data_IF_440950931992
#
_entry.id   IF_440950931992
#
_cell.length_a   1.000
_cell.length_b   1.000
_cell.length_c   1.000
_cell.angle_alpha   90.00
_cell.angle_beta   90.00
_cell.angle_gamma   90.00
#
_symmetry.space_group_name_H-M   'P 1'
#
loop_
_entity.id
_entity.type
_entity.pdbx_description
1 polymer ?
#
# COMPACT_ATOMS: atom_id res chain seq x y z
N UNK A 1 -28.12 27.90 -72.60
CA UNK A 1 -27.18 27.45 -72.58
C UNK A 1 -26.01 27.81 -73.51
N UNK A 2 -25.52 28.98 -73.22
CA UNK A 2 -24.49 29.80 -73.97
C UNK A 2 -23.22 29.03 -74.85
N UNK A 3 -23.14 28.12 -75.29
CA UNK A 3 -21.58 27.73 -75.32
C UNK A 3 -20.59 28.65 -75.86
N UNK A 4 -19.31 29.25 -75.34
CA UNK A 4 -18.70 30.11 -75.91
C UNK A 4 -17.94 29.80 -77.24
N UNK A 5 -17.96 30.65 -78.23
CA UNK A 5 -17.41 30.13 -79.16
C UNK A 5 -15.51 29.83 -78.83
N UNK A 6 -15.62 28.48 -79.74
CA UNK A 6 -14.48 28.11 -80.39
C UNK A 6 -13.56 29.05 -80.34
N UNK A 7 -12.16 29.05 -78.86
CA UNK A 7 -11.26 29.95 -78.70
C UNK A 7 -9.66 29.25 -80.00
N UNK A 8 -9.33 30.21 -80.78
CA UNK A 8 -8.02 29.61 -81.57
C UNK A 8 -7.07 31.28 -81.81
N UNK A 9 -6.95 31.92 -80.43
CA UNK A 9 -5.82 33.14 -80.66
C UNK A 9 -4.94 32.16 -80.27
N UNK A 10 -3.30 32.13 -80.52
CA UNK A 10 -2.35 32.13 -80.05
C UNK A 10 -1.48 30.31 -81.17
N UNK A 11 -0.84 30.34 -81.03
CA UNK A 11 -0.51 28.97 -81.09
C UNK A 11 0.45 27.91 -80.32
N UNK A 12 0.37 26.66 -80.52
CA UNK A 12 0.86 25.66 -79.18
C UNK A 12 2.15 24.79 -79.61
N UNK A 13 2.63 24.68 -78.46
CA UNK A 13 3.87 23.63 -78.76
C UNK A 13 3.58 22.24 -77.50
N UNK A 14 3.50 21.20 -78.05
CA UNK A 14 2.99 20.18 -77.34
C UNK A 14 3.94 18.53 -78.43
N UNK A 15 5.15 18.08 -77.28
CA UNK A 15 5.53 16.65 -77.90
C UNK A 15 4.75 15.71 -77.82
N UNK A 16 5.38 14.71 -78.84
CA UNK A 16 4.51 12.99 -78.56
C UNK A 16 5.15 12.88 -77.25
N UNK A 17 3.80 11.68 -76.50
CA UNK A 17 3.92 11.69 -75.18
C UNK A 17 3.83 12.56 -74.03
N UNK A 18 3.82 13.55 -74.25
CA UNK A 18 4.17 14.35 -73.53
C UNK A 18 2.63 15.05 -72.93
N UNK A 19 1.99 15.34 -71.64
CA UNK A 19 1.19 15.92 -71.66
C UNK A 19 1.01 17.66 -71.25
N UNK A 20 2.20 18.31 -71.63
CA UNK A 20 2.49 19.88 -71.14
C UNK A 20 2.31 20.49 -72.61
N UNK A 21 1.29 21.28 -72.72
CA UNK A 21 1.18 21.79 -73.76
C UNK A 21 1.63 23.78 -73.38
N UNK A 22 2.74 23.55 -74.54
CA UNK A 22 2.73 25.40 -73.75
C UNK A 22 2.66 25.89 -74.77
N UNK A 23 1.96 27.27 -74.98
CA UNK A 23 1.15 28.17 -75.74
C UNK A 23 2.28 29.92 -75.76
N UNK A 24 1.89 30.12 -77.20
CA UNK A 24 2.87 31.20 -77.55
C UNK A 24 1.58 32.07 -77.80
N UNK A 25 1.49 33.29 -77.29
CA UNK A 25 0.11 34.61 -77.62
C UNK A 25 -1.16 33.76 -77.64
N UNK A 26 -1.07 32.55 -76.22
CA UNK A 26 -2.49 32.26 -75.62
C UNK A 26 -2.27 33.12 -74.25
N UNK A 27 -3.93 32.87 -73.92
CA UNK A 27 -4.50 33.34 -72.61
C UNK A 27 -5.51 32.68 -72.36
N UNK A 28 -4.79 31.02 -72.20
CA UNK A 28 -5.71 30.36 -71.40
C UNK A 28 -6.33 30.47 -70.21
N UNK A 29 -5.92 30.65 -69.06
CA UNK A 29 -6.15 31.15 -67.33
C UNK A 29 -7.36 32.36 -67.86
N UNK A 30 -7.28 33.60 -68.62
CA UNK A 30 -7.98 34.46 -69.25
C UNK A 30 -9.08 33.81 -69.66
N UNK A 31 -9.13 33.11 -70.79
CA UNK A 31 -9.92 32.77 -71.74
C UNK A 31 -11.00 31.66 -70.21
N UNK A 32 -10.33 31.31 -69.23
CA UNK A 32 -11.16 30.65 -68.25
C UNK A 32 -11.65 29.45 -68.94
N UNK A 33 -10.28 28.55 -69.17
CA UNK A 33 -10.18 27.00 -69.64
C UNK A 33 -10.38 26.74 -68.64
N UNK A 34 -10.81 25.00 -67.93
CA UNK A 34 -10.52 24.23 -67.17
C UNK A 34 -10.21 22.78 -67.65
N UNK A 35 -10.34 21.96 -66.42
CA UNK A 35 -10.67 20.45 -66.53
C UNK A 35 -11.75 20.07 -67.59
N UNK A 36 -12.02 19.24 -68.25
CA UNK A 36 -12.71 18.20 -69.20
C UNK A 36 -12.81 19.28 -70.49
N UNK A 37 -12.36 20.72 -70.98
CA UNK A 37 -12.47 21.56 -71.88
C UNK A 37 -11.40 20.45 -72.56
N UNK A 38 -11.71 20.76 -74.03
CA UNK A 38 -10.90 20.11 -75.33
C UNK A 38 -10.03 20.73 -76.35
N UNK A 39 -8.92 20.61 -76.88
CA UNK A 39 -7.94 21.00 -77.73
C UNK A 39 -8.14 20.07 -78.89
N UNK A 40 -8.52 20.50 -80.16
CA UNK A 40 -8.61 19.91 -81.23
C UNK A 40 -6.98 20.56 -82.28
N UNK A 41 -6.22 19.63 -82.68
CA UNK A 41 -5.40 19.62 -83.32
C UNK A 41 -5.08 18.87 -84.33
N UNK A 42 -4.87 18.78 -85.65
CA UNK A 42 -4.49 17.98 -86.35
C UNK A 42 -5.93 17.09 -86.67
N UNK A 43 -6.67 17.29 -86.67
CA UNK A 43 -8.17 16.23 -86.47
C UNK A 43 -8.04 14.99 -84.98
N UNK A 44 -6.68 15.18 -84.23
CA UNK A 44 -7.20 14.37 -82.87
C UNK A 44 -7.66 15.55 -81.99
N UNK A 45 -8.61 14.81 -80.82
CA UNK A 45 -8.69 15.70 -79.36
C UNK A 45 -8.17 15.29 -78.69
N UNK A 46 -7.80 16.14 -77.55
CA UNK A 46 -7.02 16.18 -76.25
C UNK A 46 -7.95 16.83 -75.41
N UNK A 47 -8.14 15.93 -73.74
CA UNK A 47 -8.62 16.57 -72.89
C UNK A 47 -7.89 17.43 -71.78
N UNK A 48 -7.74 18.31 -71.70
CA UNK A 48 -7.65 19.16 -69.91
C UNK A 48 -7.70 18.95 -69.27
N UNK A 49 -6.84 18.54 -68.38
CA UNK A 49 -6.68 18.28 -67.13
C UNK A 49 -6.78 19.52 -66.40
N UNK A 50 -6.08 20.42 -66.60
CA UNK A 50 -5.89 21.72 -65.66
C UNK A 50 -4.97 22.68 -66.46
N UNK A 51 -5.44 23.73 -66.15
CA UNK A 51 -4.82 24.98 -67.00
C UNK A 51 -3.85 25.22 -65.75
N UNK A 52 -2.18 25.55 -66.14
CA UNK A 52 -1.38 25.59 -65.19
C UNK A 52 -1.02 27.39 -65.56
N UNK A 53 -1.11 28.10 -66.80
CA UNK A 53 -0.86 29.70 -66.85
C UNK A 53 -1.84 30.25 -67.97
N UNK A 54 -1.70 31.78 -68.52
CA UNK A 54 -2.19 31.61 -69.52
C UNK A 54 -1.45 31.34 -70.63
N UNK A 55 -0.30 30.59 -70.36
CA UNK A 55 0.62 29.99 -71.40
C UNK A 55 0.78 28.31 -71.74
N UNK A 56 0.35 27.68 -70.24
CA UNK A 56 0.59 26.76 -70.21
C UNK A 56 -0.56 25.64 -69.75
N UNK A 57 -0.52 24.53 -70.75
CA UNK A 57 -1.76 23.93 -69.68
C UNK A 57 -1.52 22.26 -69.86
N UNK A 58 -2.16 21.48 -69.04
CA UNK A 58 -1.96 19.96 -68.80
C UNK A 58 -2.85 19.44 -69.10
N UNK A 59 -2.60 18.23 -70.03
CA UNK A 59 -3.16 17.18 -70.58
C UNK A 59 -4.13 15.95 -69.59
N UNK A 60 -4.73 15.31 -70.07
CA UNK A 60 -5.46 14.13 -68.83
C UNK A 60 -5.09 13.07 -69.55
N UNK A 61 -4.43 13.16 -70.59
CA UNK A 61 -3.97 11.77 -71.32
C UNK A 61 -2.53 12.04 -72.31
N UNK A 62 -1.37 11.54 -72.44
CA UNK A 62 -0.37 12.15 -72.98
C UNK A 62 -0.70 12.43 -74.86
N UNK A 63 0.22 13.25 -75.40
CA UNK A 63 -0.39 13.64 -76.42
C UNK A 63 0.31 12.13 -77.54
N UNK A 64 -1.13 11.10 -78.62
CA UNK A 64 -0.88 10.58 -79.28
C UNK A 64 -0.42 11.10 -80.93
N UNK A 65 -0.34 12.38 -80.97
CA UNK A 65 0.10 12.80 -82.43
C UNK A 65 1.53 13.00 -82.49
N UNK A 66 1.96 13.59 -84.11
CA UNK A 66 3.02 14.31 -84.09
C UNK A 66 3.90 15.57 -83.41
N UNK A 67 4.72 15.68 -82.42
CA UNK A 67 5.46 16.88 -81.81
C UNK A 67 4.92 18.14 -82.64
N UNK A 68 4.69 18.68 -81.95
CA UNK A 68 4.50 20.10 -82.81
C UNK A 68 4.93 21.45 -82.34
N UNK A 69 5.26 22.36 -82.73
CA UNK A 69 5.83 23.46 -82.46
C UNK A 69 4.90 24.19 -83.30
N UNK A 70 4.88 25.65 -82.32
CA UNK A 70 3.66 26.84 -82.68
C UNK A 70 2.56 25.87 -83.94
N UNK A 71 1.92 25.10 -83.34
CA UNK A 71 0.72 24.82 -84.61
C UNK A 71 -0.41 25.47 -84.33
N UNK A 72 -1.35 25.30 -84.88
CA UNK A 72 -2.91 25.93 -84.92
C UNK A 72 -3.38 24.91 -83.98
N UNK A 73 -4.59 25.44 -83.48
CA UNK A 73 -5.60 24.66 -82.28
C UNK A 73 -6.76 25.31 -82.49
N UNK A 74 -7.68 24.57 -81.86
CA UNK A 74 -8.97 24.85 -81.69
C UNK A 74 -9.25 24.49 -79.97
N UNK A 75 -9.33 25.11 -79.42
CA UNK A 75 -10.37 24.91 -77.91
C UNK A 75 -11.52 25.18 -78.21
N UNK A 76 -12.31 24.10 -77.20
CA UNK A 76 -13.32 24.12 -77.13
C UNK A 76 -14.14 24.22 -75.65
N UNK A 77 -14.87 24.60 -75.58
CA UNK A 77 -15.65 25.00 -73.91
C UNK A 77 -16.18 23.77 -73.62
N UNK A 78 -16.37 22.60 -72.87
CA UNK A 78 -17.35 21.81 -72.04
C UNK A 78 -19.04 22.73 -71.64
N UNK A 79 -19.95 22.05 -72.47
CA UNK A 79 -21.27 23.54 -71.78
C UNK A 79 -21.10 23.13 -70.06
N UNK A 80 -21.38 23.89 -69.88
CA UNK A 80 -21.62 24.20 -68.00
C UNK A 80 -22.66 23.32 -67.65
N UNK A 81 -23.64 22.88 -68.00
CA UNK A 81 -24.88 21.58 -67.93
C UNK A 81 -24.02 20.68 -67.88
N UNK A 82 -23.35 20.18 -68.66
CA UNK A 82 -23.12 18.86 -68.24
C UNK A 82 -21.73 19.13 -66.61
N UNK A 83 -21.59 20.14 -66.60
CA UNK A 83 -20.60 19.94 -65.38
C UNK A 83 -21.00 19.97 -64.50
N UNK A 84 -22.46 20.53 -64.08
CA UNK A 84 -23.02 20.98 -62.81
C UNK A 84 -23.81 20.02 -63.01
N UNK A 85 -24.10 18.83 -64.02
CA UNK A 85 -25.18 17.80 -63.70
C UNK A 85 -24.47 16.69 -63.43
N UNK A 86 -22.93 16.69 -64.07
CA UNK A 86 -22.32 15.57 -63.14
C UNK A 86 -21.71 16.09 -61.89
N UNK A 87 -21.30 17.23 -61.40
CA UNK A 87 -20.99 17.53 -59.70
C UNK A 87 -22.57 17.13 -58.82
N UNK A 88 -23.56 17.34 -59.47
CA UNK A 88 -25.07 16.67 -58.81
C UNK A 88 -25.15 15.71 -58.72
N UNK A 89 -24.69 14.67 -59.60
CA UNK A 89 -24.55 13.53 -59.67
C UNK A 89 -23.73 12.85 -58.70
N UNK A 90 -22.55 13.47 -58.37
CA UNK A 90 -21.47 13.14 -57.28
C UNK A 90 -22.74 13.63 -56.16
N UNK A 91 -23.03 14.59 -55.64
CA UNK A 91 -23.89 15.11 -54.36
C UNK A 91 -24.61 14.20 -54.34
N UNK A 92 -25.42 13.55 -54.98
CA UNK A 92 -26.70 13.00 -54.77
C UNK A 92 -25.91 11.43 -54.60
N UNK A 93 -25.34 10.90 -54.90
CA UNK A 93 -24.41 9.78 -54.35
C UNK A 93 -23.93 9.94 -52.92
N UNK A 94 -23.19 10.92 -52.92
CA UNK A 94 -22.30 11.08 -51.43
C UNK A 94 -23.68 11.30 -50.73
N UNK A 95 -24.94 11.90 -50.69
CA UNK A 95 -25.85 12.35 -49.94
C UNK A 95 -26.93 10.73 -49.93
N UNK A 96 -26.69 10.04 -51.04
CA UNK A 96 -27.88 9.08 -50.93
C UNK A 96 -26.55 7.55 -50.92
N UNK A 97 -25.99 7.86 -50.02
CA UNK A 97 -25.36 6.83 -49.64
C UNK A 97 -26.03 6.40 -47.81
N UNK A 98 -26.65 6.94 -47.63
CA UNK A 98 -27.88 6.48 -46.79
C UNK A 98 -27.31 6.97 -45.50
N UNK A 99 -26.68 7.96 -45.00
CA UNK A 99 -26.14 7.91 -43.56
C UNK A 99 -26.41 8.93 -43.45
N UNK A 100 -26.83 10.33 -44.04
CA UNK A 100 -27.53 11.45 -43.98
C UNK A 100 -29.58 10.54 -43.64
N UNK A 101 -30.05 9.65 -44.49
CA UNK A 101 -31.03 9.43 -43.84
C UNK A 101 -31.58 8.59 -42.99
N UNK A 102 -30.34 7.78 -42.47
CA UNK A 102 -29.96 6.91 -41.39
C UNK A 102 -30.06 7.96 -40.23
N UNK A 103 -29.59 9.36 -40.08
CA UNK A 103 -29.17 10.24 -39.04
C UNK A 103 -30.84 10.98 -38.82
N UNK A 104 -31.53 11.03 -40.37
CA UNK A 104 -32.67 12.05 -39.82
C UNK A 104 -33.57 10.74 -39.66
N UNK A 105 -33.62 10.06 -39.61
CA UNK A 105 -34.75 8.38 -39.07
C UNK A 105 -34.39 8.40 -37.62
N UNK A 106 -33.57 8.45 -37.15
CA UNK A 106 -33.21 8.41 -36.13
C UNK A 106 -34.39 9.45 -34.78
N UNK A 107 -34.16 9.77 -35.17
CA UNK A 107 -35.75 10.96 -33.73
C UNK A 107 -34.29 11.51 -33.01
N UNK A 108 -35.35 12.51 -32.32
CA UNK A 108 -34.44 12.98 -31.05
C UNK A 108 -35.16 12.68 -29.80
N UNK A 109 -34.58 11.86 -29.03
CA UNK A 109 -35.19 11.29 -28.13
C UNK A 109 -34.11 12.18 -26.14
N UNK A 110 -34.94 12.52 -25.34
CA UNK A 110 -34.12 13.12 -24.05
C UNK A 110 -33.24 11.90 -23.67
N UNK A 111 -32.40 12.64 -23.70
CA UNK A 111 -31.43 11.61 -22.45
C UNK A 111 -30.68 10.66 -23.35
N UNK A 112 -30.58 10.52 -25.49
CA UNK A 112 -30.21 9.57 -26.32
C UNK A 112 -28.75 10.76 -26.97
N UNK A 113 -28.31 10.03 -27.21
CA UNK A 113 -27.04 10.51 -28.43
C UNK A 113 -27.13 9.81 -29.43
N UNK A 114 -26.75 10.05 -30.78
CA UNK A 114 -26.50 8.99 -31.60
C UNK A 114 -24.76 9.03 -31.86
N UNK A 115 -24.64 7.68 -31.76
CA UNK A 115 -23.23 7.12 -32.17
C UNK A 115 -23.77 6.21 -33.32
N UNK A 116 -22.52 5.43 -33.25
CA UNK A 116 -21.86 4.87 -34.76
C UNK A 116 -21.81 3.43 -34.87
N UNK A 117 -22.97 2.57 -35.38
CA UNK A 117 -22.49 1.51 -35.41
C UNK A 117 -21.65 0.16 -35.90
N UNK A 118 -21.69 -0.94 -36.13
CA UNK A 118 -20.84 -1.66 -36.23
C UNK A 118 -21.17 -1.91 -38.39
N UNK A 119 -22.30 -1.59 -38.23
CA UNK A 119 -22.55 -1.06 -39.70
C UNK A 119 -22.30 0.00 -40.40
N UNK A 120 -22.07 0.91 -39.75
CA UNK A 120 -21.66 2.40 -40.50
C UNK A 120 -22.77 3.04 -40.51
N UNK A 121 -23.56 2.99 -39.80
CA UNK A 121 -24.99 3.87 -39.18
C UNK A 121 -25.21 4.28 -38.02
N UNK A 122 -25.93 5.31 -37.61
CA UNK A 122 -26.24 5.84 -36.20
C UNK A 122 -27.36 4.77 -35.81
N UNK A 123 -27.00 5.05 -34.55
CA UNK A 123 -28.22 4.24 -33.29
C UNK A 123 -28.28 5.55 -32.61
N UNK A 124 -29.39 5.53 -31.72
CA UNK A 124 -29.49 6.36 -30.60
C UNK A 124 -29.13 5.00 -29.34
N UNK A 125 -28.33 5.70 -28.56
CA UNK A 125 -27.87 5.35 -27.15
C UNK A 125 -27.63 6.21 -26.15
N UNK A 126 -28.22 5.80 -25.12
CA UNK A 126 -28.32 6.93 -23.49
C UNK A 126 -27.17 7.71 -23.52
N UNK A 127 -27.53 8.87 -23.53
CA UNK A 127 -26.29 9.94 -23.11
C UNK A 127 -25.51 9.45 -21.87
N UNK A 128 -24.08 9.23 -21.96
CA UNK A 128 -23.86 9.47 -20.56
C UNK A 128 -22.75 10.61 -20.52
N UNK A 129 -22.96 11.31 -19.30
CA UNK A 129 -22.29 12.87 -19.41
C UNK A 129 -20.94 12.79 -18.41
N UNK A 130 -19.79 12.37 -19.17
CA UNK A 130 -18.60 11.95 -18.35
C UNK A 130 -17.27 12.40 -18.97
N UNK A 131 -17.76 13.98 -19.04
CA UNK A 131 -16.61 14.78 -19.60
C UNK A 131 -15.31 14.82 -19.15
N UNK A 132 -14.83 14.45 -18.17
CA UNK A 132 -13.59 14.48 -17.30
C UNK A 132 -13.14 12.21 -17.93
N UNK A 133 -13.79 11.46 -18.20
CA UNK A 133 -13.56 10.13 -18.04
C UNK A 133 -13.23 9.57 -17.18
N UNK A 134 -13.98 10.22 -15.92
CA UNK A 134 -14.22 9.72 -14.32
C UNK A 134 -15.22 8.41 -14.17
N UNK A 135 -15.76 8.42 -14.89
CA UNK A 135 -16.71 7.04 -15.04
C UNK A 135 -16.04 5.54 -15.37
N UNK A 136 -14.90 5.87 -16.41
CA UNK A 136 -14.39 4.63 -17.22
C UNK A 136 -13.47 4.40 -15.67
N UNK A 137 -12.69 5.48 -15.17
CA UNK A 137 -12.05 4.99 -14.04
C UNK A 137 -11.94 4.67 -12.64
N UNK A 138 -13.85 4.97 -12.50
CA UNK A 138 -14.47 4.73 -11.36
C UNK A 138 -14.54 3.12 -11.93
N UNK A 139 -14.86 2.23 -13.14
CA UNK A 139 -15.50 0.95 -13.12
C UNK A 139 -13.78 0.19 -13.22
N UNK A 140 -12.49 0.70 -13.37
CA UNK A 140 -11.36 0.19 -13.46
C UNK A 140 -10.70 -0.14 -11.91
N UNK A 141 -11.76 0.58 -10.51
CA UNK A 141 -11.36 0.35 -9.47
C UNK A 141 -11.16 -1.18 -9.05
N UNK A 142 -10.09 -1.78 -8.94
CA UNK A 142 -10.12 -3.26 -8.53
C UNK A 142 -10.67 -3.87 -7.77
N UNK A 143 -11.24 -3.27 -6.64
CA UNK A 143 -11.64 -3.25 -5.53
C UNK A 143 -12.97 -2.51 -4.96
N UNK A 144 -14.18 -2.36 -5.59
CA UNK A 144 -15.48 -1.87 -5.31
C UNK A 144 -15.58 -2.54 -3.99
N UNK A 145 -15.67 -4.21 -3.89
CA UNK A 145 -16.04 -4.79 -3.09
C UNK A 145 -15.53 -4.50 -1.54
N UNK A 146 -14.21 -4.11 -1.61
CA UNK A 146 -13.56 -3.11 -0.13
C UNK A 146 -14.95 -2.36 0.22
N UNK A 147 -15.24 -1.06 -0.78
CA UNK A 147 -16.05 -0.12 -0.23
C UNK A 147 -17.29 -0.61 0.48
N UNK A 148 -17.43 -1.97 -0.20
CA UNK A 148 -18.98 -2.72 0.27
C UNK A 148 -18.51 -3.32 1.73
N UNK A 149 -17.77 -3.81 1.80
CA UNK A 149 -17.39 -4.59 3.07
C UNK A 149 -16.98 -3.55 4.39
N UNK A 150 -16.65 -2.16 3.79
CA UNK A 150 -16.24 -1.15 4.62
C UNK A 150 -17.56 -0.68 5.41
N UNK A 151 -18.68 -0.19 3.83
CA UNK A 151 -20.27 0.28 4.28
C UNK A 151 -21.10 -0.74 5.16
N UNK A 152 -20.55 -2.21 5.47
CA UNK A 152 -21.51 -3.19 6.08
C UNK A 152 -20.80 -3.39 7.08
N UNK A 153 -19.45 -2.44 7.70
CA UNK A 153 -19.18 -2.79 9.14
C UNK A 153 -19.68 -2.32 9.71
N UNK A 154 -20.64 -2.57 10.89
CA UNK A 154 -21.21 -1.90 11.65
C UNK A 154 -20.20 -1.81 13.17
N UNK A 155 -20.01 -0.66 13.70
CA UNK A 155 -18.90 -0.35 14.38
C UNK A 155 -19.29 -0.97 15.67
N UNK A 156 -19.10 -2.30 16.43
CA UNK A 156 -19.38 -2.48 17.35
C UNK A 156 -18.84 -1.83 19.57
N UNK A 157 -19.77 -1.64 19.80
CA UNK A 157 -18.87 -1.33 21.24
C UNK A 157 -17.76 -2.43 21.54
N UNK A 158 -16.48 -1.04 21.88
CA UNK A 158 -15.05 -1.42 22.77
C UNK A 158 -14.49 -2.98 21.85
N UNK A 159 -14.84 -2.87 20.75
CA UNK A 159 -13.53 -3.01 19.47
C UNK A 159 -12.68 -2.42 18.89
N UNK A 160 -11.58 -2.90 19.10
CA UNK A 160 -10.58 -2.26 18.11
C UNK A 160 -10.59 -2.67 16.82
N UNK A 161 -10.47 -2.24 15.89
CA UNK A 161 -10.15 -2.56 14.34
C UNK A 161 -8.77 -3.10 14.26
N UNK A 162 -9.06 -4.43 13.60
CA UNK A 162 -7.45 -4.66 12.97
C UNK A 162 -7.26 -5.65 11.85
N UNK A 163 -6.59 -5.84 11.46
CA UNK A 163 -6.03 -6.33 10.20
C UNK A 163 -5.64 -8.44 10.07
N UNK A 164 -6.93 -8.48 9.66
CA UNK A 164 -6.28 -10.57 9.80
C UNK A 164 -5.57 -11.13 8.15
N UNK A 165 -4.73 -12.10 8.73
CA UNK A 165 -3.74 -12.39 7.59
C UNK A 165 -3.96 -12.40 6.12
N UNK A 166 -4.82 -12.22 5.73
CA UNK A 166 -5.48 -11.75 4.65
C UNK A 166 -5.77 -10.59 4.13
N UNK A 167 -5.37 -9.48 5.10
CA UNK A 167 -5.34 -7.66 4.84
C UNK A 167 -6.84 -7.42 5.32
N UNK A 168 -7.31 -8.18 5.26
CA UNK A 168 -9.19 -7.58 6.07
C UNK A 168 -9.37 -6.79 7.15
N UNK A 169 -10.37 -6.21 7.28
CA UNK A 169 -10.70 -5.08 8.07
C UNK A 169 -11.69 -6.28 9.37
N UNK A 170 -11.17 -6.40 10.61
CA UNK A 170 -11.65 -7.43 11.55
C UNK A 170 -12.10 -6.54 12.74
N UNK A 171 -12.80 -7.02 13.56
CA UNK A 171 -13.29 -5.99 15.07
C UNK A 171 -12.49 -7.44 16.39
N UNK A 172 -11.61 -6.69 17.18
CA UNK A 172 -11.46 -7.61 18.20
C UNK A 172 -11.71 -7.21 19.67
N UNK A 173 -11.98 -8.02 20.18
CA UNK A 173 -12.94 -7.47 21.55
C UNK A 173 -11.68 -6.66 22.44
N UNK A 174 -11.99 -5.73 23.09
CA UNK A 174 -11.08 -4.76 24.02
C UNK A 174 -12.15 -5.17 25.20
N UNK A 175 -11.40 -5.74 26.25
CA UNK A 175 -11.84 -5.95 27.63
C UNK A 175 -12.23 -4.53 28.68
N UNK A 176 -13.02 -4.59 29.77
CA UNK A 176 -13.48 -3.54 30.46
C UNK A 176 -12.01 -3.02 30.80
N UNK A 177 -10.92 -3.42 31.16
CA UNK A 177 -10.14 -2.94 32.23
C UNK A 177 -9.14 -2.67 30.87
N UNK A 178 -9.10 -3.01 29.48
CA UNK A 178 -8.09 -2.56 28.81
C UNK A 178 -8.64 -1.42 27.83
N UNK A 179 -9.74 -0.87 27.95
CA UNK A 179 -10.27 0.25 27.74
C UNK A 179 -9.72 1.28 28.68
N UNK A 180 -9.95 1.12 30.22
CA UNK A 180 -9.81 2.21 30.86
C UNK A 180 -7.47 2.00 30.93
N UNK A 181 -6.96 1.00 30.69
CA UNK A 181 -5.26 1.25 30.28
C UNK A 181 -5.29 2.06 28.79
N UNK A 182 -5.97 2.22 27.98
CA UNK A 182 -6.52 2.63 27.20
C UNK A 182 -6.09 4.27 27.28
N UNK A 183 -6.60 4.60 28.29
CA UNK A 183 -7.23 6.15 29.24
C UNK A 183 -5.63 6.56 29.79
N UNK A 184 -4.50 6.01 30.23
CA UNK A 184 -3.58 6.04 30.70
C UNK A 184 -2.85 7.50 30.69
N UNK A 185 -2.92 8.39 31.83
CA UNK A 185 -2.73 9.27 31.79
C UNK A 185 -1.19 9.22 32.37
N UNK A 186 -0.08 10.56 32.06
CA UNK A 186 0.81 11.08 32.60
C UNK A 186 1.54 10.64 30.99
N UNK A 187 3.26 10.94 31.35
CA UNK A 187 4.01 11.37 30.33
C UNK A 187 4.71 9.71 30.10
N UNK A 188 4.74 9.50 28.71
CA UNK A 188 5.97 8.52 28.82
C UNK A 188 7.31 8.43 29.03
N UNK A 189 7.73 8.41 30.46
CA UNK A 189 8.66 8.08 31.06
C UNK A 189 9.64 6.78 31.16
N UNK A 190 11.20 6.94 31.10
CA UNK A 190 11.37 5.75 31.69
C UNK A 190 11.11 4.90 33.37
N UNK A 191 11.23 3.76 33.19
CA UNK A 191 10.78 3.15 34.82
C UNK A 191 9.44 3.84 35.42
N UNK A 192 8.57 3.33 34.73
CA UNK A 192 6.84 3.38 35.36
C UNK A 192 6.39 2.11 34.65
N UNK A 193 5.28 2.05 35.78
CA UNK A 193 4.62 0.86 36.09
C UNK A 193 2.92 1.63 35.69
N UNK A 194 1.69 1.20 34.60
CA UNK A 194 0.85 1.31 34.28
C UNK A 194 -0.02 1.05 35.88
N UNK A 195 -1.44 1.81 36.32
CA UNK A 195 -2.09 1.12 37.45
C UNK A 195 -3.32 1.47 36.95
N UNK A 196 -4.35 0.99 37.82
CA UNK A 196 -5.74 1.79 37.96
C UNK A 196 -5.55 2.36 39.19
N UNK A 197 -6.22 3.95 38.74
CA UNK A 197 -6.12 4.56 39.84
C UNK A 197 -7.49 4.81 40.34
N UNK A 198 -8.48 4.45 39.17
CA UNK A 198 -9.87 4.40 39.72
C UNK A 198 -10.81 3.34 39.35
N UNK A 199 -12.39 2.95 39.31
CA UNK A 199 -12.69 1.96 37.75
C UNK A 199 -12.91 2.26 36.37
N UNK A 200 -12.65 3.58 36.34
CA UNK A 200 -12.40 4.03 34.92
C UNK A 200 -11.13 5.04 34.50
N UNK A 201 -10.23 4.74 35.72
CA UNK A 201 -8.87 5.81 35.08
C UNK A 201 -7.58 4.75 35.10
N UNK A 202 -6.70 4.71 34.89
CA UNK A 202 -5.36 4.36 34.74
C UNK A 202 -3.92 5.53 35.19
N UNK A 203 -3.04 5.32 35.82
CA UNK A 203 -2.30 6.35 36.00
C UNK A 203 -0.57 5.27 35.70
N UNK A 204 0.25 6.05 36.04
CA UNK A 204 1.54 5.79 35.95
C UNK A 204 2.29 6.37 37.46
N UNK A 205 2.90 4.87 38.05
CA UNK A 205 3.40 4.70 39.23
C UNK A 205 5.09 4.14 38.88
N UNK A 206 6.83 5.50 39.44
CA UNK A 206 7.52 5.20 39.67
C UNK A 206 8.06 3.23 40.02
N UNK A 207 8.66 2.69 39.33
CA UNK A 207 8.71 1.30 39.33
C UNK A 207 10.53 1.42 39.54
N UNK A 208 11.26 1.45 40.73
CA UNK A 208 12.28 1.43 40.66
C UNK A 208 13.40 0.49 40.47
N UNK A 209 14.61 1.03 40.45
CA UNK A 209 15.51 -0.04 40.12
C UNK A 209 15.56 -1.06 40.86
N UNK A 210 15.78 -1.45 42.03
CA UNK A 210 15.79 -1.99 42.98
C UNK A 210 14.08 -2.67 42.80
N UNK A 211 13.18 -2.51 42.87
CA UNK A 211 12.08 -3.51 42.61
C UNK A 211 11.87 -4.36 41.71
N UNK A 212 12.72 -3.74 40.41
CA UNK A 212 12.84 -4.76 39.56
C UNK A 212 13.66 -5.90 39.71
N UNK A 213 14.97 -5.66 40.07
CA UNK A 213 15.56 -6.90 40.47
C UNK A 213 15.36 -7.53 42.01
N UNK A 214 13.90 -7.20 42.18
CA UNK A 214 13.13 -8.32 42.78
C UNK A 214 12.23 -9.24 41.46
N UNK A 215 11.48 -8.52 40.76
CA UNK A 215 10.86 -9.31 40.16
C UNK A 215 11.11 -10.22 39.23
N UNK A 216 12.78 -9.97 38.50
CA UNK A 216 13.84 -10.51 37.39
C UNK A 216 14.43 -12.08 38.41
N UNK A 217 13.68 -12.04 39.88
CA UNK A 217 14.58 -12.97 40.42
C UNK A 217 13.38 -14.29 40.22
N UNK A 218 13.71 -15.83 39.50
CA UNK A 218 13.06 -16.88 39.38
C UNK A 218 12.35 -17.90 40.82
N UNK A 219 12.59 -17.52 41.52
CA UNK A 219 12.39 -18.19 43.24
C UNK A 219 12.97 -17.43 44.27
N UNK A 220 11.95 -17.69 45.51
CA UNK A 220 12.29 -16.78 46.49
C UNK A 220 13.43 -16.94 47.65
N UNK A 221 14.53 -18.12 47.01
CA UNK A 221 15.42 -17.77 47.54
C UNK A 221 16.37 -16.44 46.82
N UNK A 222 16.11 -16.55 45.50
CA UNK A 222 16.86 -15.17 44.83
C UNK A 222 15.97 -13.82 45.18
N UNK A 223 15.10 -13.70 45.59
CA UNK A 223 14.18 -12.68 45.82
C UNK A 223 14.97 -12.47 47.49
N UNK A 224 15.19 -13.41 48.61
CA UNK A 224 15.85 -13.38 49.64
C UNK A 224 17.00 -12.59 49.27
N UNK A 225 18.02 -13.62 48.84
CA UNK A 225 19.35 -12.55 48.07
C UNK A 225 19.52 -10.77 47.82
N UNK A 226 18.40 -10.89 47.34
CA UNK A 226 18.26 -9.44 46.37
C UNK A 226 17.81 -8.73 47.52
N UNK A 227 16.54 -8.91 48.67
CA UNK A 227 16.56 -8.56 49.44
C UNK A 227 17.83 -8.07 50.63
N UNK A 228 19.03 -8.59 50.38
CA UNK A 228 19.88 -8.54 51.59
C UNK A 228 20.21 -9.73 52.28
N UNK A 229 19.46 -11.09 51.95
CA UNK A 229 19.39 -12.32 53.05
C UNK A 229 20.62 -13.46 52.46
N UNK A 230 20.69 -13.91 53.50
CA UNK A 230 21.56 -14.95 53.15
C UNK A 230 21.27 -16.66 53.77
N UNK A 231 21.16 -17.67 52.91
CA UNK A 231 21.04 -18.93 53.74
C UNK A 231 21.69 -19.99 53.47
N UNK A 232 22.13 -20.84 54.16
CA UNK A 232 22.70 -21.98 53.98
C UNK A 232 21.40 -23.00 54.29
N UNK A 233 21.14 -24.06 53.71
CA UNK A 233 20.46 -24.97 53.90
C UNK A 233 21.14 -26.46 53.79
N UNK A 234 21.62 -26.74 54.94
CA UNK A 234 21.68 -28.09 55.26
C UNK A 234 21.69 -28.87 56.43
N UNK A 235 21.60 -29.67 56.61
CA UNK A 235 22.11 -30.49 58.14
C UNK A 235 22.66 -29.48 59.52
N UNK A 236 23.62 -28.70 59.17
CA UNK A 236 24.04 -27.45 59.84
C UNK A 236 23.86 -26.36 58.95
N UNK A 237 22.84 -25.78 59.18
CA UNK A 237 22.11 -24.88 58.29
C UNK A 237 22.03 -23.45 59.27
N UNK A 238 21.59 -22.16 58.12
CA UNK A 238 21.47 -20.85 58.69
C UNK A 238 20.33 -20.53 57.58
N UNK A 239 19.63 -19.30 58.58
CA UNK A 239 19.67 -18.16 57.70
C UNK A 239 19.72 -16.67 58.09
N UNK A 240 20.10 -15.54 57.06
CA UNK A 240 20.23 -14.03 57.78
C UNK A 240 19.44 -13.65 57.25
N UNK A 241 19.00 -13.02 57.98
CA UNK A 241 17.92 -11.54 57.88
C UNK A 241 18.65 -10.38 57.54
N UNK A 242 18.03 -9.67 56.48
CA UNK A 242 18.66 -8.14 55.67
C UNK A 242 19.62 -7.47 57.31
N UNK A 243 18.76 -7.58 58.33
CA UNK A 243 18.73 -6.63 59.59
C UNK A 243 19.83 -7.36 60.46
N UNK A 244 20.39 -8.27 59.86
CA UNK A 244 21.60 -8.96 60.64
C UNK A 244 21.63 -9.65 61.64
N UNK A 245 20.45 -9.65 61.71
CA UNK A 245 19.86 -11.24 62.55
C UNK A 245 20.18 -12.45 61.83
N UNK A 246 20.70 -13.52 62.57
CA UNK A 246 21.04 -15.09 62.25
C UNK A 246 20.32 -16.23 62.73
N UNK A 247 19.57 -16.68 62.62
CA UNK A 247 19.51 -17.64 63.14
C UNK A 247 19.99 -19.16 62.62
N UNK A 248 20.38 -20.06 63.19
CA UNK A 248 21.17 -21.29 62.79
C UNK A 248 20.54 -22.21 63.14
N UNK A 249 20.84 -23.33 62.84
CA UNK A 249 20.91 -24.70 63.66
C UNK A 249 21.90 -25.87 63.71
N UNK A 250 22.02 -27.15 63.87
CA UNK A 250 22.72 -27.94 63.45
C UNK A 250 22.72 -29.28 64.72
N UNK A 251 23.68 -30.25 64.81
CA UNK A 251 23.85 -31.28 64.50
C UNK A 251 25.01 -31.27 65.54
N UNK A 252 25.27 -32.02 66.95
CA UNK A 252 26.72 -32.74 67.10
C UNK A 252 26.44 -34.06 67.90
N UNK A 253 27.64 -34.73 68.57
CA UNK A 253 27.38 -35.79 69.50
C UNK A 253 28.46 -35.12 70.42
N UNK A 254 28.08 -34.95 71.97
CA UNK A 254 28.19 -34.72 73.03
C UNK A 254 28.61 -36.39 74.07
N UNK A 255 29.33 -35.54 74.65
CA UNK A 255 29.73 -36.82 75.79
C UNK A 255 30.22 -36.03 77.37
N UNK A 256 30.87 -37.03 78.32
CA UNK A 256 30.89 -36.25 79.77
C UNK A 256 32.55 -35.69 79.99
N UNK A 257 33.24 -36.06 78.52
CA UNK A 257 34.48 -34.69 78.40
C UNK A 257 33.88 -33.33 78.32
N UNK A 258 32.75 -33.01 77.71
CA UNK A 258 32.87 -31.48 76.79
C UNK A 258 33.33 -31.60 75.47
N UNK A 259 32.05 -31.03 74.60
CA UNK A 259 32.36 -31.45 72.92
C UNK A 259 32.03 -29.94 72.58
N UNK A 260 33.50 -29.37 71.63
CA UNK A 260 33.24 -28.36 71.22
C UNK A 260 31.90 -28.48 69.58
N UNK A 261 30.97 -27.69 69.76
CA UNK A 261 29.80 -27.74 68.85
C UNK A 261 30.29 -26.49 67.84
N UNK A 262 30.64 -26.15 66.74
CA UNK A 262 30.76 -24.90 65.77
C UNK A 262 29.55 -24.82 65.17
N UNK A 263 29.29 -23.54 65.28
CA UNK A 263 27.79 -22.86 64.61
C UNK A 263 28.33 -23.17 62.66
N UNK A 264 27.66 -22.89 62.00
CA UNK A 264 27.44 -22.99 60.40
C UNK A 264 28.56 -21.62 60.00
N UNK A 265 28.04 -20.43 60.43
CA UNK A 265 29.03 -19.45 60.57
C UNK A 265 28.79 -18.88 61.97
N UNK A 266 29.83 -18.20 62.13
CA UNK A 266 30.46 -17.34 62.76
C UNK A 266 29.40 -16.27 63.21
N UNK A 267 28.47 -15.60 64.63
CA UNK A 267 27.68 -14.37 64.98
C UNK A 267 28.53 -13.47 64.54
N UNK A 268 28.49 -12.37 63.56
CA UNK A 268 29.64 -11.27 63.53
C UNK A 268 29.90 -10.90 64.87
N UNK A 269 28.63 -10.80 65.75
CA UNK A 269 29.02 -9.77 67.14
C UNK A 269 28.62 -10.44 68.64
N UNK A 270 27.80 -11.74 68.24
CA UNK A 270 27.76 -12.28 69.70
C UNK A 270 26.32 -13.61 69.28
N UNK A 271 26.18 -14.78 69.78
CA UNK A 271 25.51 -15.43 70.05
C UNK A 271 23.95 -14.85 71.21
N UNK A 272 23.30 -14.63 71.18
CA UNK A 272 22.16 -14.30 71.90
C UNK A 272 21.68 -15.55 72.77
N UNK A 273 21.39 -16.34 72.24
CA UNK A 273 20.63 -17.67 72.68
C UNK A 273 21.17 -18.64 71.93
N UNK A 274 21.49 -20.24 72.62
CA UNK A 274 21.90 -21.34 72.20
C UNK A 274 20.65 -22.27 72.51
N UNK A 275 20.09 -22.73 72.55
CA UNK A 275 19.30 -24.16 72.74
C UNK A 275 19.53 -25.66 72.21
N UNK A 276 19.69 -26.53 72.97
CA UNK A 276 20.39 -27.66 72.90
C UNK A 276 19.78 -28.63 73.25
N UNK A 277 18.95 -29.67 72.41
CA UNK A 277 18.15 -30.75 72.49
C UNK A 277 18.81 -31.93 72.51
N UNK A 278 17.91 -33.74 72.76
CA UNK A 278 18.47 -34.37 72.27
C UNK A 278 18.00 -34.69 71.20
N UNK A 279 18.67 -35.48 70.21
CA UNK A 279 18.18 -35.63 69.04
C UNK A 279 16.99 -36.73 69.25
N UNK A 280 15.91 -37.28 67.93
CA UNK A 280 15.09 -37.68 68.51
C UNK A 280 15.52 -39.36 68.41
N UNK A 281 15.25 -40.16 69.15
CA UNK A 281 15.22 -41.47 69.77
C UNK A 281 16.52 -41.96 70.87
N UNK A 282 16.85 -41.05 71.47
CA UNK A 282 17.58 -41.16 72.67
C UNK A 282 16.84 -41.06 73.58
N UNK A 283 17.55 -42.39 74.77
CA UNK A 283 17.04 -41.87 76.13
C UNK A 283 17.21 -40.31 76.86
N UNK A 284 16.36 -40.34 77.05
CA UNK A 284 16.65 -39.22 78.26
C UNK A 284 17.68 -38.46 78.84
N UNK A 285 18.80 -38.05 78.26
CA UNK A 285 20.42 -37.68 79.05
C UNK A 285 20.33 -36.19 79.08
N UNK A 286 20.43 -36.13 80.30
CA UNK A 286 21.11 -34.87 81.17
C UNK A 286 22.13 -34.26 79.90
N UNK A 287 21.40 -33.24 79.46
CA UNK A 287 22.30 -32.30 78.05
C UNK A 287 22.45 -31.27 79.00
N UNK A 288 24.02 -30.46 79.05
CA UNK A 288 24.11 -28.97 79.68
C UNK A 288 25.25 -28.46 78.23
N UNK A 289 25.02 -27.46 78.41
CA UNK A 289 25.58 -26.36 77.49
C UNK A 289 26.01 -25.16 77.99
N UNK A 290 26.82 -24.34 77.59
CA UNK A 290 26.99 -22.66 77.84
C UNK A 290 28.17 -22.15 78.48
N UNK A 291 29.55 -23.19 78.47
CA UNK A 291 30.36 -22.87 78.90
C UNK A 291 32.01 -23.36 78.22
N UNK A 292 32.59 -22.98 77.25
CA UNK A 292 33.20 -21.59 76.77
C UNK A 292 31.53 -22.02 75.45
N UNK A 293 30.67 -21.00 75.50
CA UNK A 293 29.93 -20.69 74.10
C UNK A 293 30.14 -18.96 73.91
N UNK A 294 31.05 -18.97 72.79
CA UNK A 294 31.23 -17.84 72.19
C UNK A 294 30.27 -17.36 70.60
N UNK A 295 31.00 -16.59 69.51
CA UNK A 295 29.91 -16.20 68.92
C UNK A 295 30.09 -17.17 67.61
N UNK A 296 31.30 -18.37 68.13
CA UNK A 296 31.42 -19.23 66.39
C UNK A 296 30.58 -20.95 66.94
N UNK A 297 30.77 -20.64 68.25
CA UNK A 297 30.06 -22.34 68.96
C UNK A 297 30.14 -22.07 70.30
N UNK A 298 29.33 -23.62 70.43
CA UNK A 298 29.47 -24.16 71.94
C UNK A 298 30.08 -25.36 72.19
N UNK A 299 30.59 -25.09 73.61
CA UNK A 299 31.25 -26.52 74.16
C UNK A 299 29.51 -27.11 74.95
N UNK A 300 29.36 -28.46 74.53
CA UNK A 300 27.93 -29.01 75.23
C UNK A 300 28.75 -30.39 76.20
N UNK A 301 27.78 -31.11 76.56
CA UNK A 301 28.26 -31.95 77.76
C UNK A 301 27.07 -32.96 77.59
N UNK A 302 27.10 -34.39 77.69
CA UNK A 302 26.24 -34.99 78.09
C UNK A 302 26.97 -36.68 79.02
N UNK A 303 25.92 -36.84 79.63
CA UNK A 303 26.22 -38.21 80.67
C UNK A 303 27.12 -39.61 79.78
N UNK A 304 26.68 -39.63 78.62
CA UNK A 304 26.99 -40.47 77.95
C UNK A 304 26.99 -39.89 76.14
N UNK A 305 27.58 -41.04 75.15
CA UNK A 305 27.61 -40.20 74.11
C UNK A 305 26.28 -40.56 73.53
N UNK A 306 25.94 -38.90 73.01
CA UNK A 306 24.14 -38.35 72.86
C UNK A 306 24.37 -37.43 71.61
N UNK A 307 23.77 -38.11 70.54
CA UNK A 307 22.96 -36.95 69.53
C UNK A 307 22.53 -36.24 70.33
N UNK A 308 22.79 -34.87 69.96
CA UNK A 308 22.30 -33.82 69.68
C UNK A 308 21.41 -32.59 68.60
N UNK A 309 20.42 -32.00 68.70
CA UNK A 309 20.24 -30.93 67.42
C UNK A 309 20.25 -29.49 68.57
N UNK A 310 20.61 -28.76 67.56
CA UNK A 310 20.63 -26.81 68.52
C UNK A 310 20.26 -25.96 67.53
N UNK A 311 19.46 -25.25 67.80
CA UNK A 311 19.46 -23.81 67.40
C UNK A 311 19.82 -22.56 67.91
N UNK A 312 20.37 -21.69 67.83
CA UNK A 312 21.08 -20.85 67.95
C UNK A 312 20.56 -19.37 66.84
N UNK A 313 20.81 -18.29 67.68
CA UNK A 313 19.91 -16.99 67.69
C UNK A 313 21.47 -15.49 67.78
N UNK A 314 21.64 -15.17 67.07
CA UNK A 314 22.54 -13.87 67.19
C UNK A 314 22.77 -13.16 66.30
N UNK A 315 23.45 -11.84 66.05
CA UNK A 315 24.45 -11.07 65.11
C UNK A 315 25.37 -10.49 64.86
#
# INVERSE_FOLDING_TARGET
MATLSDYTSGTISLANGSTTVTGTGTLFDVAKFREGDTLQIQNLTAVIARVDSNTQLTLTEPWTGTTLTDAPYRARYLPDGARVTAQSTTLIELLGNGILSGLAKLGVEEGKTPVGNAAGQYELRDYIDDPNGTLGELADLDSVENLSELAEQILDANKVLTTNDNGKLTQSDITAAARVLLKLAGGASADQLPYFTGANEAGLTPLTAFARSILDDANGAAMWGTLGGTQGVALNGYFKLPNGLIVQWGAGTLNAAGVWVPYPVGFPNAAFRTIVGCANGGALANVGWGAPADKNGFTGFAAGLTAVHYIAVGW
#
